data_IF_775415479023
#
_entry.id   IF_775415479023
#
_cell.length_a   1.000
_cell.length_b   1.000
_cell.length_c   1.000
_cell.angle_alpha   90.00
_cell.angle_beta   90.00
_cell.angle_gamma   90.00
#
_symmetry.space_group_name_H-M   'P 1'
#
loop_
_entity.id
_entity.type
_entity.pdbx_description
1 polymer ?
2 non-polymer ?
3 water ?
#
# COMPACT_ATOMS: atom_id res chain seq x y z
N UNK A 6 -3.67 0.03 21.79
CA UNK A 6 -4.83 -0.22 22.65
C UNK A 6 -5.34 -1.64 22.48
N UNK A 7 -6.16 -2.06 23.46
CA UNK A 7 -6.75 -3.38 23.42
C UNK A 7 -7.60 -3.58 22.17
N UNK A 8 -8.40 -2.58 21.82
CA UNK A 8 -9.27 -2.69 20.65
C UNK A 8 -8.47 -2.67 19.35
N UNK A 9 -7.55 -1.72 19.23
CA UNK A 9 -6.77 -1.63 18.00
C UNK A 9 -5.89 -2.86 17.80
N UNK A 10 -5.37 -3.43 18.89
CA UNK A 10 -4.63 -4.69 18.79
C UNK A 10 -5.51 -5.80 18.22
N UNK A 11 -6.73 -5.93 18.74
CA UNK A 11 -7.65 -6.94 18.19
C UNK A 11 -7.88 -6.72 16.70
N UNK A 12 -8.08 -5.47 16.28
CA UNK A 12 -8.25 -5.20 14.85
C UNK A 12 -7.03 -5.64 14.04
N UNK A 13 -5.83 -5.36 14.55
CA UNK A 13 -4.61 -5.80 13.89
C UNK A 13 -4.57 -7.31 13.72
N UNK A 14 -5.05 -8.04 14.72
CA UNK A 14 -5.10 -9.49 14.62
C UNK A 14 -6.12 -9.94 13.58
N UNK A 15 -7.27 -9.28 13.51
CA UNK A 15 -8.23 -9.56 12.43
C UNK A 15 -7.58 -9.34 11.07
N UNK A 16 -6.95 -8.17 10.88
CA UNK A 16 -6.31 -7.87 9.61
C UNK A 16 -5.23 -8.90 9.26
N UNK A 17 -4.40 -9.26 10.23
CA UNK A 17 -3.40 -10.29 9.97
C UNK A 17 -4.06 -11.61 9.55
N UNK A 18 -5.19 -11.97 10.18
CA UNK A 18 -5.86 -13.19 9.74
C UNK A 18 -6.37 -13.07 8.30
N UNK A 19 -6.97 -11.93 7.95
CA UNK A 19 -7.49 -11.74 6.60
C UNK A 19 -6.38 -11.82 5.56
N UNK A 20 -5.14 -11.49 5.93
CA UNK A 20 -3.98 -11.54 5.04
C UNK A 20 -3.26 -12.88 5.09
N UNK A 21 -3.73 -13.83 5.90
CA UNK A 21 -3.04 -15.09 6.12
C UNK A 21 -3.41 -16.12 5.05
N UNK A 22 -2.61 -17.18 5.02
CA UNK A 22 -2.76 -18.20 3.98
C UNK A 22 -4.06 -18.95 4.15
N UNK A 23 -4.58 -19.00 5.37
CA UNK A 23 -5.90 -19.55 5.68
C UNK A 23 -6.96 -19.10 4.69
N UNK A 24 -6.97 -17.82 4.34
CA UNK A 24 -8.04 -17.25 3.53
C UNK A 24 -7.59 -16.87 2.14
N UNK A 25 -6.38 -17.26 1.74
CA UNK A 25 -5.78 -16.78 0.49
C UNK A 25 -6.66 -17.03 -0.72
N UNK A 26 -7.36 -18.17 -0.75
CA UNK A 26 -8.16 -18.55 -1.92
C UNK A 26 -9.19 -17.49 -2.31
N UNK A 27 -9.76 -16.76 -1.35
CA UNK A 27 -10.71 -15.71 -1.66
C UNK A 27 -10.26 -14.32 -1.23
N UNK A 28 -9.17 -14.18 -0.50
CA UNK A 28 -8.75 -12.86 -0.07
C UNK A 28 -7.82 -12.17 -1.06
N UNK A 29 -7.20 -12.93 -1.97
CA UNK A 29 -6.15 -12.35 -2.80
C UNK A 29 -6.56 -11.14 -3.64
N UNK A 30 -7.80 -10.97 -4.12
CA UNK A 30 -8.09 -9.76 -4.90
C UNK A 30 -8.09 -8.49 -4.06
N UNK A 31 -8.09 -8.62 -2.73
CA UNK A 31 -8.11 -7.48 -1.83
C UNK A 31 -6.74 -7.17 -1.25
N UNK A 32 -5.70 -7.92 -1.66
CA UNK A 32 -4.35 -7.74 -1.15
C UNK A 32 -3.75 -6.39 -1.52
N UNK A 33 -4.22 -5.77 -2.59
CA UNK A 33 -3.62 -4.52 -3.07
C UNK A 33 -4.67 -3.77 -3.90
N UNK A 34 -4.45 -2.49 -4.18
CA UNK A 34 -5.48 -1.69 -4.85
C UNK A 34 -5.89 -2.28 -6.19
N UNK A 35 -7.17 -2.09 -6.55
CA UNK A 35 -7.64 -2.53 -7.86
C UNK A 35 -6.84 -1.80 -8.93
N UNK A 36 -6.20 -2.55 -9.82
CA UNK A 36 -5.40 -1.96 -10.88
C UNK A 36 -6.31 -1.79 -12.09
N UNK A 37 -7.07 -0.69 -12.08
CA UNK A 37 -8.12 -0.49 -13.08
C UNK A 37 -7.53 -0.41 -14.48
N UNK A 38 -6.27 0.00 -14.59
CA UNK A 38 -5.63 0.13 -15.89
C UNK A 38 -5.25 -1.24 -16.45
N UNK A 39 -4.51 -2.04 -15.68
CA UNK A 39 -4.15 -3.38 -16.14
C UNK A 39 -5.40 -4.22 -16.43
N UNK A 40 -6.44 -4.06 -15.60
CA UNK A 40 -7.67 -4.81 -15.77
C UNK A 40 -8.57 -4.23 -16.84
N UNK A 41 -8.31 -3.00 -17.29
CA UNK A 41 -9.13 -2.31 -18.28
C UNK A 41 -10.55 -2.10 -17.75
N UNK A 42 -10.66 -1.75 -16.48
CA UNK A 42 -11.95 -1.34 -15.90
C UNK A 42 -12.07 0.18 -16.05
N UNK A 43 -12.34 0.60 -17.29
CA UNK A 43 -12.26 2.01 -17.65
C UNK A 43 -13.18 2.88 -16.80
N UNK A 44 -14.30 2.30 -16.33
CA UNK A 44 -15.27 3.01 -15.50
C UNK A 44 -15.04 2.85 -13.99
N UNK A 45 -13.98 2.15 -13.57
CA UNK A 45 -13.89 1.80 -12.14
C UNK A 45 -13.81 3.04 -11.27
N UNK A 46 -12.90 3.96 -11.59
CA UNK A 46 -12.73 5.14 -10.77
C UNK A 46 -13.83 6.18 -10.98
N UNK A 47 -14.65 6.05 -12.02
CA UNK A 47 -15.86 6.88 -12.09
C UNK A 47 -16.94 6.38 -11.12
N UNK A 48 -17.04 5.07 -10.94
CA UNK A 48 -18.04 4.47 -10.07
C UNK A 48 -17.58 4.44 -8.62
N UNK A 49 -16.30 4.14 -8.39
CA UNK A 49 -15.73 4.01 -7.04
C UNK A 49 -14.89 5.25 -6.76
N UNK A 50 -15.40 6.16 -5.93
CA UNK A 50 -14.70 7.41 -5.67
C UNK A 50 -13.69 7.32 -4.53
N UNK A 51 -13.77 6.30 -3.68
CA UNK A 51 -12.79 6.10 -2.60
C UNK A 51 -12.35 4.65 -2.59
N UNK A 52 -11.35 4.30 -3.41
CA UNK A 52 -10.89 2.90 -3.46
C UNK A 52 -10.28 2.50 -2.13
N UNK A 53 -10.46 1.23 -1.76
CA UNK A 53 -9.87 0.73 -0.52
C UNK A 53 -9.49 -0.73 -0.73
N UNK A 54 -8.45 -1.16 -0.02
CA UNK A 54 -7.96 -2.54 -0.09
C UNK A 54 -7.18 -2.83 1.18
N UNK A 55 -6.76 -4.09 1.32
CA UNK A 55 -6.16 -4.53 2.59
C UNK A 55 -4.77 -3.96 2.83
N UNK A 56 -3.98 -3.73 1.77
CA UNK A 56 -2.63 -3.21 1.98
C UNK A 56 -2.70 -1.79 2.51
N UNK A 57 -3.66 -1.01 2.02
CA UNK A 57 -3.90 0.33 2.52
C UNK A 57 -4.36 0.30 3.98
N UNK A 58 -5.30 -0.58 4.32
CA UNK A 58 -5.68 -0.76 5.72
C UNK A 58 -4.46 -1.07 6.56
N UNK A 59 -3.57 -1.94 6.07
CA UNK A 59 -2.38 -2.31 6.81
C UNK A 59 -1.42 -1.14 6.97
N UNK A 60 -1.22 -0.38 5.89
CA UNK A 60 -0.36 0.81 5.98
C UNK A 60 -0.87 1.74 7.08
N UNK A 61 -2.18 2.00 7.10
CA UNK A 61 -2.74 2.89 8.12
C UNK A 61 -2.61 2.31 9.52
N UNK A 62 -2.87 1.01 9.67
CA UNK A 62 -2.74 0.39 10.99
C UNK A 62 -1.30 0.47 11.48
N UNK A 63 -0.35 0.08 10.63
CA UNK A 63 1.04 0.06 11.04
C UNK A 63 1.53 1.45 11.44
N UNK A 64 1.09 2.48 10.72
CA UNK A 64 1.34 3.87 11.05
C UNK A 64 0.44 4.43 12.14
N UNK A 65 -0.42 3.59 12.71
CA UNK A 65 -1.29 3.96 13.83
C UNK A 65 -2.19 5.14 13.46
N UNK A 66 -2.73 5.11 12.24
CA UNK A 66 -3.60 6.19 11.78
C UNK A 66 -5.03 6.04 12.29
N UNK A 67 -5.50 4.82 12.54
CA UNK A 67 -6.86 4.65 13.05
C UNK A 67 -6.88 4.95 14.54
N UNK A 68 -7.62 5.97 14.99
CA UNK A 68 -7.72 6.21 16.43
C UNK A 68 -8.53 5.17 17.17
N UNK A 69 -9.39 4.42 16.48
CA UNK A 69 -10.28 3.50 17.17
C UNK A 69 -10.72 2.41 16.20
N UNK A 70 -11.37 1.38 16.77
CA UNK A 70 -11.78 0.25 15.96
C UNK A 70 -12.82 0.63 14.92
N UNK A 71 -13.67 1.62 15.22
CA UNK A 71 -14.69 2.02 14.26
C UNK A 71 -14.06 2.59 12.98
N UNK A 72 -13.00 3.40 13.11
CA UNK A 72 -12.33 3.88 11.91
C UNK A 72 -11.75 2.74 11.10
N UNK A 73 -11.15 1.76 11.78
CA UNK A 73 -10.62 0.60 11.08
C UNK A 73 -11.72 -0.15 10.35
N UNK A 74 -12.85 -0.37 11.04
CA UNK A 74 -13.95 -1.11 10.41
C UNK A 74 -14.58 -0.34 9.26
N UNK A 75 -14.64 1.00 9.36
CA UNK A 75 -15.17 1.79 8.27
C UNK A 75 -14.37 1.54 6.98
N UNK A 76 -13.03 1.53 7.08
CA UNK A 76 -12.20 1.27 5.90
C UNK A 76 -12.44 -0.13 5.35
N UNK A 77 -12.43 -1.15 6.21
CA UNK A 77 -12.63 -2.52 5.73
C UNK A 77 -13.98 -2.65 5.04
N UNK A 78 -15.02 -2.06 5.62
CA UNK A 78 -16.36 -2.18 5.08
C UNK A 78 -16.51 -1.42 3.77
N UNK A 79 -15.72 -0.36 3.59
CA UNK A 79 -15.71 0.36 2.31
C UNK A 79 -15.12 -0.50 1.21
N UNK A 80 -14.01 -1.18 1.50
CA UNK A 80 -13.44 -2.13 0.56
C UNK A 80 -14.49 -3.09 0.02
N UNK A 81 -15.28 -3.70 0.92
CA UNK A 81 -16.29 -4.64 0.46
C UNK A 81 -17.41 -3.92 -0.27
N UNK A 82 -17.86 -2.79 0.29
CA UNK A 82 -18.93 -2.02 -0.33
C UNK A 82 -18.55 -1.61 -1.75
N UNK A 83 -17.31 -1.15 -1.95
CA UNK A 83 -16.82 -0.86 -3.31
C UNK A 83 -16.96 -2.06 -4.23
N UNK A 84 -16.63 -3.25 -3.73
CA UNK A 84 -16.68 -4.45 -4.57
C UNK A 84 -18.12 -4.77 -4.98
N UNK A 85 -19.05 -4.73 -4.03
CA UNK A 85 -20.45 -5.01 -4.38
C UNK A 85 -21.01 -3.93 -5.31
N UNK A 86 -20.62 -2.69 -5.12
CA UNK A 86 -21.15 -1.60 -5.93
C UNK A 86 -20.69 -1.73 -7.39
N UNK A 87 -19.40 -2.02 -7.61
CA UNK A 87 -18.86 -1.98 -8.97
C UNK A 87 -19.23 -3.21 -9.80
N UNK A 88 -19.13 -4.42 -9.20
CA UNK A 88 -19.15 -5.64 -10.03
C UNK A 88 -20.56 -6.16 -10.31
N UNK A 89 -20.72 -6.88 -11.41
CA UNK A 89 -21.95 -7.66 -11.59
C UNK A 89 -22.16 -8.59 -10.42
N UNK A 90 -23.40 -8.81 -9.99
CA UNK A 90 -23.64 -9.62 -8.78
C UNK A 90 -23.10 -11.03 -8.86
N UNK A 91 -23.00 -11.62 -10.07
CA UNK A 91 -22.53 -13.00 -10.17
C UNK A 91 -21.02 -13.11 -10.44
N UNK A 92 -20.28 -12.02 -10.36
CA UNK A 92 -18.83 -12.12 -10.57
C UNK A 92 -18.20 -12.96 -9.47
N UNK A 93 -17.16 -13.71 -9.83
CA UNK A 93 -16.47 -14.52 -8.86
C UNK A 93 -15.91 -13.68 -7.72
N UNK A 94 -15.45 -12.46 -8.01
CA UNK A 94 -14.85 -11.64 -6.96
C UNK A 94 -15.90 -11.24 -5.93
N UNK A 95 -17.17 -11.19 -6.34
CA UNK A 95 -18.23 -10.89 -5.38
C UNK A 95 -18.42 -12.05 -4.43
N UNK A 96 -18.39 -13.27 -4.95
CA UNK A 96 -18.50 -14.43 -4.08
C UNK A 96 -17.33 -14.49 -3.11
N UNK A 97 -16.14 -14.13 -3.58
CA UNK A 97 -14.97 -14.11 -2.71
C UNK A 97 -15.11 -13.04 -1.63
N UNK A 98 -15.59 -11.85 -2.00
CA UNK A 98 -15.79 -10.79 -1.02
C UNK A 98 -16.78 -11.21 0.05
N UNK A 99 -17.83 -11.93 -0.35
CA UNK A 99 -18.82 -12.40 0.62
C UNK A 99 -18.16 -13.28 1.68
N UNK A 100 -17.27 -14.19 1.26
CA UNK A 100 -16.62 -15.08 2.21
C UNK A 100 -15.68 -14.32 3.14
N UNK A 101 -14.96 -13.34 2.60
CA UNK A 101 -14.01 -12.65 3.46
C UNK A 101 -14.71 -11.67 4.38
N UNK A 102 -15.81 -11.06 3.92
CA UNK A 102 -16.58 -10.19 4.80
C UNK A 102 -17.24 -10.97 5.93
N UNK A 103 -17.67 -12.20 5.65
CA UNK A 103 -18.17 -13.07 6.70
C UNK A 103 -17.13 -13.24 7.79
N UNK A 104 -15.91 -13.61 7.38
CA UNK A 104 -14.80 -13.76 8.30
C UNK A 104 -14.58 -12.47 9.08
N UNK A 105 -14.52 -11.33 8.38
CA UNK A 105 -14.23 -10.08 9.07
C UNK A 105 -15.31 -9.73 10.08
N UNK A 106 -16.58 -9.77 9.66
CA UNK A 106 -17.67 -9.35 10.54
C UNK A 106 -17.83 -10.30 11.73
N UNK A 107 -17.55 -11.59 11.54
CA UNK A 107 -17.65 -12.51 12.66
C UNK A 107 -16.58 -12.24 13.69
N UNK A 108 -15.33 -12.02 13.26
CA UNK A 108 -14.27 -11.64 14.19
C UNK A 108 -14.57 -10.31 14.87
N UNK A 109 -14.96 -9.30 14.08
CA UNK A 109 -15.20 -7.97 14.63
C UNK A 109 -16.28 -7.99 15.71
N UNK A 110 -17.33 -8.78 15.50
CA UNK A 110 -18.43 -8.84 16.45
C UNK A 110 -18.02 -9.43 17.79
N UNK A 111 -16.91 -10.18 17.84
CA UNK A 111 -16.46 -10.78 19.07
C UNK A 111 -15.31 -10.00 19.68
N UNK A 112 -15.17 -8.74 19.33
CA UNK A 112 -14.15 -7.91 19.93
C UNK A 112 -14.42 -7.78 21.42
N UNK A 113 -13.50 -8.20 22.29
CA UNK A 113 -13.72 -8.04 23.72
C UNK A 113 -13.85 -6.57 24.12
N UNK B 6 16.42 -14.90 2.94
CA UNK B 6 17.65 -14.61 2.24
C UNK B 6 18.46 -13.55 2.99
N UNK B 7 19.78 -13.67 3.00
CA UNK B 7 20.59 -12.70 3.73
C UNK B 7 20.54 -11.34 3.05
N UNK B 8 20.49 -11.32 1.72
CA UNK B 8 20.40 -10.04 1.02
C UNK B 8 19.03 -9.41 1.21
N UNK B 9 17.96 -10.22 1.19
CA UNK B 9 16.62 -9.63 1.32
C UNK B 9 16.36 -9.09 2.72
N UNK B 10 16.91 -9.73 3.76
CA UNK B 10 16.73 -9.15 5.10
C UNK B 10 17.44 -7.80 5.20
N UNK B 11 18.65 -7.68 4.64
CA UNK B 11 19.34 -6.40 4.60
C UNK B 11 18.50 -5.36 3.86
N UNK B 12 17.90 -5.74 2.74
CA UNK B 12 17.01 -4.85 2.02
C UNK B 12 15.86 -4.40 2.91
N UNK B 13 15.22 -5.34 3.60
CA UNK B 13 14.17 -4.98 4.54
C UNK B 13 14.67 -4.01 5.59
N UNK B 14 15.90 -4.19 6.06
CA UNK B 14 16.43 -3.30 7.07
C UNK B 14 16.68 -1.90 6.52
N UNK B 15 17.07 -1.79 5.24
CA UNK B 15 17.15 -0.48 4.60
C UNK B 15 15.77 0.16 4.55
N UNK B 16 14.77 -0.62 4.13
CA UNK B 16 13.41 -0.09 3.99
C UNK B 16 12.86 0.38 5.34
N UNK B 17 13.13 -0.37 6.41
CA UNK B 17 12.77 0.07 7.76
C UNK B 17 13.41 1.41 8.11
N UNK B 18 14.69 1.58 7.77
CA UNK B 18 15.33 2.85 8.10
C UNK B 18 14.69 4.01 7.34
N UNK B 19 14.33 3.79 6.07
CA UNK B 19 13.70 4.85 5.28
C UNK B 19 12.33 5.24 5.85
N UNK B 20 11.64 4.31 6.52
CA UNK B 20 10.34 4.54 7.12
C UNK B 20 10.41 4.98 8.57
N UNK B 21 11.60 5.05 9.15
CA UNK B 21 11.73 5.33 10.55
C UNK B 21 11.62 6.83 10.82
N UNK B 22 11.59 7.15 12.12
CA UNK B 22 11.37 8.54 12.54
C UNK B 22 12.55 9.42 12.14
N UNK B 23 13.77 8.88 12.13
CA UNK B 23 14.96 9.69 11.87
C UNK B 23 14.86 10.45 10.56
N UNK B 24 14.23 9.86 9.54
CA UNK B 24 14.19 10.48 8.22
C UNK B 24 12.83 11.06 7.87
N UNK B 25 11.90 11.10 8.82
CA UNK B 25 10.51 11.43 8.51
C UNK B 25 10.37 12.81 7.87
N UNK B 26 11.25 13.75 8.23
CA UNK B 26 11.10 15.14 7.78
C UNK B 26 11.16 15.26 6.27
N UNK B 27 11.88 14.36 5.61
CA UNK B 27 11.95 14.36 4.15
C UNK B 27 11.42 13.08 3.52
N UNK B 28 11.12 12.05 4.31
CA UNK B 28 10.65 10.80 3.72
C UNK B 28 9.13 10.74 3.58
N UNK B 29 8.39 11.60 4.27
CA UNK B 29 6.95 11.42 4.34
C UNK B 29 6.22 11.50 3.00
N UNK B 30 6.65 12.25 1.98
CA UNK B 30 5.91 12.22 0.71
C UNK B 30 5.94 10.88 0.02
N UNK B 31 6.83 9.97 0.44
CA UNK B 31 7.01 8.69 -0.22
C UNK B 31 6.39 7.55 0.57
N UNK B 32 5.68 7.86 1.67
CA UNK B 32 5.04 6.86 2.52
C UNK B 32 3.86 6.16 1.84
N UNK B 33 3.27 6.77 0.83
CA UNK B 33 2.12 6.18 0.15
C UNK B 33 2.07 6.76 -1.26
N UNK B 34 1.29 6.15 -2.16
CA UNK B 34 1.26 6.61 -3.55
C UNK B 34 0.88 8.08 -3.66
N UNK B 35 1.42 8.73 -4.69
CA UNK B 35 1.01 10.09 -5.02
C UNK B 35 -0.48 10.10 -5.29
N UNK B 36 -1.24 10.83 -4.48
CA UNK B 36 -2.67 11.03 -4.70
C UNK B 36 -2.85 12.17 -5.70
N UNK B 37 -2.69 11.84 -6.98
CA UNK B 37 -2.75 12.86 -8.01
C UNK B 37 -4.09 13.59 -8.01
N UNK B 38 -5.15 12.91 -7.57
CA UNK B 38 -6.49 13.49 -7.53
C UNK B 38 -6.59 14.56 -6.46
N UNK B 39 -6.27 14.19 -5.20
CA UNK B 39 -6.28 15.16 -4.11
C UNK B 39 -5.36 16.33 -4.40
N UNK B 40 -4.22 16.05 -5.03
CA UNK B 40 -3.22 17.08 -5.29
C UNK B 40 -3.50 17.85 -6.58
N UNK B 41 -4.50 17.45 -7.36
CA UNK B 41 -4.85 18.11 -8.62
C UNK B 41 -3.69 18.07 -9.62
N UNK B 42 -2.99 16.93 -9.66
CA UNK B 42 -1.93 16.75 -10.65
C UNK B 42 -2.54 15.92 -11.77
N UNK B 43 -3.22 16.62 -12.68
CA UNK B 43 -4.00 15.94 -13.71
C UNK B 43 -3.14 15.37 -14.83
N UNK B 44 -1.86 15.74 -14.92
CA UNK B 44 -0.95 15.12 -15.87
C UNK B 44 -0.07 14.05 -15.24
N UNK B 45 -0.22 13.76 -13.94
CA UNK B 45 0.76 12.91 -13.28
C UNK B 45 0.80 11.52 -13.90
N UNK B 46 -0.37 10.90 -14.08
CA UNK B 46 -0.40 9.55 -14.61
C UNK B 46 -0.20 9.50 -16.12
N UNK B 47 -0.13 10.66 -16.79
CA UNK B 47 0.32 10.72 -18.17
C UNK B 47 1.84 10.81 -18.29
N UNK B 48 2.52 11.34 -17.27
CA UNK B 48 3.97 11.44 -17.27
C UNK B 48 4.61 10.25 -16.56
N UNK B 49 4.00 9.78 -15.46
CA UNK B 49 4.51 8.66 -14.68
C UNK B 49 3.66 7.44 -15.04
N UNK B 50 4.22 6.52 -15.81
CA UNK B 50 3.47 5.33 -16.20
C UNK B 50 3.54 4.20 -15.17
N UNK B 51 4.54 4.19 -14.29
CA UNK B 51 4.68 3.14 -13.28
C UNK B 51 4.92 3.82 -11.94
N UNK B 52 3.86 4.27 -11.26
CA UNK B 52 4.03 4.91 -9.96
C UNK B 52 4.63 3.94 -8.95
N UNK B 53 5.41 4.47 -8.01
CA UNK B 53 5.97 3.65 -6.95
C UNK B 53 6.12 4.49 -5.69
N UNK B 54 6.10 3.83 -4.54
CA UNK B 54 6.19 4.50 -3.24
C UNK B 54 6.62 3.46 -2.20
N UNK B 55 6.96 3.94 -1.00
CA UNK B 55 7.53 3.02 -0.01
C UNK B 55 6.50 2.02 0.54
N UNK B 56 5.21 2.37 0.57
CA UNK B 56 4.26 1.42 1.13
C UNK B 56 4.07 0.25 0.16
N UNK B 57 4.14 0.53 -1.14
CA UNK B 57 4.09 -0.54 -2.13
C UNK B 57 5.34 -1.40 -2.06
N UNK B 58 6.52 -0.79 -1.90
CA UNK B 58 7.73 -1.60 -1.71
C UNK B 58 7.55 -2.49 -0.49
N UNK B 59 6.94 -1.97 0.57
CA UNK B 59 6.80 -2.74 1.80
C UNK B 59 5.81 -3.88 1.62
N UNK B 60 4.70 -3.63 0.93
CA UNK B 60 3.76 -4.72 0.65
C UNK B 60 4.43 -5.84 -0.14
N UNK B 61 5.18 -5.48 -1.20
CA UNK B 61 5.87 -6.50 -1.98
C UNK B 61 6.92 -7.22 -1.13
N UNK B 62 7.66 -6.50 -0.30
CA UNK B 62 8.68 -7.13 0.51
C UNK B 62 8.07 -8.07 1.54
N UNK B 63 7.00 -7.64 2.21
CA UNK B 63 6.40 -8.45 3.26
C UNK B 63 5.72 -9.70 2.69
N UNK B 64 5.16 -9.60 1.49
CA UNK B 64 4.70 -10.73 0.71
C UNK B 64 5.78 -11.44 -0.08
N UNK B 65 7.05 -11.12 0.17
CA UNK B 65 8.20 -11.83 -0.41
C UNK B 65 8.12 -11.90 -1.94
N UNK B 66 7.68 -10.80 -2.57
CA UNK B 66 7.63 -10.73 -4.02
C UNK B 66 9.01 -10.50 -4.65
N UNK B 67 9.87 -9.70 -4.02
CA UNK B 67 11.21 -9.50 -4.57
C UNK B 67 12.03 -10.77 -4.44
N UNK B 68 12.50 -11.37 -5.53
CA UNK B 68 13.36 -12.54 -5.39
C UNK B 68 14.80 -12.18 -5.05
N UNK B 69 15.21 -10.94 -5.21
CA UNK B 69 16.60 -10.57 -4.99
C UNK B 69 16.70 -9.08 -4.72
N UNK B 70 17.86 -8.66 -4.24
CA UNK B 70 18.05 -7.25 -3.88
C UNK B 70 17.91 -6.34 -5.09
N UNK B 71 18.27 -6.83 -6.28
CA UNK B 71 18.16 -6.03 -7.49
C UNK B 71 16.71 -5.61 -7.74
N UNK B 72 15.78 -6.56 -7.61
CA UNK B 72 14.38 -6.21 -7.80
C UNK B 72 13.89 -5.19 -6.78
N UNK B 73 14.35 -5.33 -5.54
CA UNK B 73 14.01 -4.36 -4.50
C UNK B 73 14.54 -2.97 -4.87
N UNK B 74 15.79 -2.90 -5.30
CA UNK B 74 16.38 -1.60 -5.62
C UNK B 74 15.78 -1.02 -6.90
N UNK B 75 15.39 -1.87 -7.86
CA UNK B 75 14.72 -1.36 -9.04
C UNK B 75 13.46 -0.57 -8.67
N UNK B 76 12.65 -1.11 -7.75
CA UNK B 76 11.44 -0.40 -7.34
C UNK B 76 11.78 0.90 -6.60
N UNK B 77 12.72 0.86 -5.65
CA UNK B 77 13.04 2.07 -4.88
C UNK B 77 13.57 3.16 -5.81
N UNK B 78 14.42 2.78 -6.78
CA UNK B 78 14.98 3.76 -7.69
C UNK B 78 13.94 4.30 -8.67
N UNK B 79 12.92 3.50 -8.97
CA UNK B 79 11.82 3.98 -9.81
C UNK B 79 11.02 5.05 -9.07
N UNK B 80 10.76 4.83 -7.78
CA UNK B 80 10.16 5.84 -6.94
C UNK B 80 10.88 7.18 -7.07
N UNK B 81 12.19 7.17 -6.93
CA UNK B 81 12.94 8.41 -6.97
C UNK B 81 12.93 9.02 -8.36
N UNK B 82 13.20 8.20 -9.39
CA UNK B 82 13.27 8.75 -10.74
C UNK B 82 11.90 9.26 -11.19
N UNK B 83 10.82 8.62 -10.76
CA UNK B 83 9.50 9.20 -10.98
C UNK B 83 9.41 10.62 -10.40
N UNK B 84 9.96 10.83 -9.21
CA UNK B 84 9.84 12.12 -8.57
C UNK B 84 10.63 13.17 -9.34
N UNK B 85 11.86 12.83 -9.73
CA UNK B 85 12.69 13.77 -10.51
C UNK B 85 12.06 14.07 -11.86
N UNK B 86 11.47 13.07 -12.50
CA UNK B 86 10.89 13.29 -13.82
C UNK B 86 9.69 14.23 -13.75
N UNK B 87 8.76 13.97 -12.83
CA UNK B 87 7.52 14.72 -12.83
C UNK B 87 7.72 16.17 -12.42
N UNK B 88 8.50 16.42 -11.34
CA UNK B 88 8.46 17.71 -10.65
C UNK B 88 9.42 18.74 -11.23
N UNK B 89 9.08 20.01 -11.11
CA UNK B 89 10.05 21.06 -11.38
C UNK B 89 11.28 20.83 -10.53
N UNK B 90 12.47 21.16 -11.06
CA UNK B 90 13.71 20.83 -10.35
C UNK B 90 13.83 21.49 -8.99
N UNK B 91 13.17 22.63 -8.76
CA UNK B 91 13.31 23.34 -7.50
C UNK B 91 12.17 23.05 -6.52
N UNK B 92 11.30 22.09 -6.83
CA UNK B 92 10.24 21.79 -5.88
C UNK B 92 10.82 21.19 -4.61
N UNK B 93 10.22 21.57 -3.49
CA UNK B 93 10.61 21.04 -2.19
C UNK B 93 10.71 19.51 -2.19
N UNK B 94 9.75 18.84 -2.82
CA UNK B 94 9.75 17.37 -2.79
C UNK B 94 10.97 16.80 -3.50
N UNK B 95 11.57 17.54 -4.43
CA UNK B 95 12.75 17.04 -5.12
C UNK B 95 13.95 17.06 -4.20
N UNK B 96 14.09 18.13 -3.40
CA UNK B 96 15.19 18.18 -2.44
C UNK B 96 15.02 17.13 -1.36
N UNK B 97 13.78 16.83 -0.97
CA UNK B 97 13.54 15.74 -0.04
C UNK B 97 13.94 14.39 -0.64
N UNK B 98 13.59 14.16 -1.91
CA UNK B 98 13.96 12.92 -2.59
C UNK B 98 15.48 12.73 -2.60
N UNK B 99 16.22 13.81 -2.87
CA UNK B 99 17.68 13.74 -2.87
C UNK B 99 18.22 13.22 -1.55
N UNK B 100 17.69 13.76 -0.44
CA UNK B 100 18.12 13.33 0.88
C UNK B 100 17.81 11.86 1.12
N UNK B 101 16.57 11.44 0.84
CA UNK B 101 16.23 10.05 1.09
C UNK B 101 17.00 9.12 0.16
N UNK B 102 17.21 9.53 -1.10
CA UNK B 102 17.95 8.67 -2.02
C UNK B 102 19.40 8.52 -1.61
N UNK B 103 20.00 9.60 -1.11
CA UNK B 103 21.33 9.51 -0.51
C UNK B 103 21.36 8.45 0.57
N UNK B 104 20.39 8.49 1.49
CA UNK B 104 20.29 7.49 2.54
C UNK B 104 20.22 6.10 1.92
N UNK B 105 19.32 5.90 0.94
CA UNK B 105 19.14 4.57 0.36
C UNK B 105 20.41 4.08 -0.32
N UNK B 106 20.96 4.88 -1.25
CA UNK B 106 22.09 4.41 -2.04
C UNK B 106 23.33 4.14 -1.19
N UNK B 107 23.52 4.92 -0.12
CA UNK B 107 24.67 4.65 0.74
C UNK B 107 24.51 3.34 1.50
N UNK B 108 23.32 3.08 2.07
CA UNK B 108 23.09 1.77 2.68
C UNK B 108 23.22 0.66 1.64
N UNK B 109 22.58 0.83 0.48
CA UNK B 109 22.62 -0.22 -0.54
C UNK B 109 24.04 -0.54 -0.97
N UNK B 110 24.92 0.47 -1.01
CA UNK B 110 26.28 0.25 -1.47
C UNK B 110 27.06 -0.67 -0.55
N UNK B 111 26.67 -0.74 0.72
CA UNK B 111 27.42 -1.46 1.71
C UNK B 111 26.83 -2.84 2.01
N UNK B 112 25.90 -3.30 1.19
CA UNK B 112 25.26 -4.57 1.44
C UNK B 112 26.30 -5.67 1.41
N UNK B 113 26.38 -6.51 2.46
CA UNK B 113 27.38 -7.58 2.57
C UNK B 113 27.21 -8.63 1.49
X LIG C 1 -9.06 -8.47 -9.91
X LIG C 1 -10.38 -7.36 -8.34
X LIG C 1 -12.44 -7.10 -10.16
X LIG C 1 -13.68 -7.21 -12.45
X LIG C 1 -16.47 -6.82 -14.84
X LIG C 1 -11.27 -7.74 -10.52
X LIG C 1 -11.11 -6.03 -5.53
X LIG C 1 -7.79 -10.01 -11.21
X LIG C 1 -5.25 -10.06 -11.07
X LIG C 1 -6.62 -9.50 -10.66
X LIG C 1 -6.68 -8.46 -9.74
X LIG C 1 -5.44 -7.93 -9.19
X LIG C 1 -5.30 -6.34 -8.58
X LIG C 1 -3.58 -5.83 -8.56
X LIG C 1 -5.85 -6.27 -7.21
X LIG C 1 -6.20 -5.41 -9.23
X LIG C 1 -7.90 -7.94 -9.37
X LIG C 1 -10.25 -7.88 -9.55
X LIG C 1 -11.56 -6.71 -7.97
X LIG C 1 -12.53 -6.58 -8.83
X LIG C 1 -13.59 -6.91 -11.04
X LIG C 1 -14.93 -6.97 -13.04
X LIG C 1 -15.00 -7.06 -14.43
X LIG C 1 -12.77 -7.61 -13.10
X LIG C 1 -13.55 -5.90 -8.23
X LIG C 1 -13.15 -5.61 -6.96
X LIG C 1 -11.93 -6.11 -6.81
X LIG C 1 -9.02 -9.49 -10.85
X LIG D 1 2.86 15.52 -2.08
X LIG D 1 4.34 14.24 -3.37
X LIG D 1 4.46 16.16 -5.32
X LIG D 1 3.72 18.25 -6.62
X LIG D 1 3.92 20.95 -9.06
X LIG D 1 3.70 16.37 -4.18
X LIG D 1 6.10 11.68 -4.10
X LIG D 1 1.74 16.84 -0.43
X LIG D 1 0.17 15.76 1.26
X LIG D 1 1.13 15.70 0.06
X LIG D 1 1.36 14.48 -0.54
X LIG D 1 0.72 13.32 0.02
X LIG D 1 0.42 11.95 -0.91
X LIG D 1 1.85 10.83 -0.87
X LIG D 1 0.11 12.27 -2.31
X LIG D 1 -0.76 11.24 -0.41
X LIG D 1 2.23 14.39 -1.61
X LIG D 1 3.67 15.37 -3.20
X LIG D 1 5.10 14.03 -4.52
X LIG D 1 5.17 14.94 -5.44
X LIG D 1 4.60 17.12 -6.38
X LIG D 1 3.87 18.94 -7.82
X LIG D 1 3.24 20.20 -7.91
X LIG D 1 2.90 18.57 -5.84
X LIG D 1 5.97 14.49 -6.43
X LIG D 1 6.41 13.24 -6.07
X LIG D 1 5.88 12.96 -4.90
X LIG D 1 2.61 16.76 -1.51
#
# INVERSE_FOLDING_TARGET
SMGKLSEHLRYCDSILREMLSKKHAAYAWPFYKPVDAEALELHDYHDIIKHPMDLSTVKRKMDGREYPDAQGFAADVRLMFSNCYKYNPPDHEVVAMARKLQDVFEMRFAKMP
SMGKLSEHLRYCDSILREMLSKKHAAYAWPFYKPVDAEALELHDYHDIIKHPMDLSTVKRKMDGREYPDAQGFAADVRLMFSNCYKYNPPDHEVVAMARKLQDVFEMRFAKMP
BMF C10 N12 C15 C17 C20 C22 C26 C28 C01 C02 C03 N04 S05 C06 O07 O08 C09 C11 N13 C14 N16 O18 C19 O21 N23 N24 C25 C27
BMF C10 N12 C15 C17 C20 C22 C26 C28 C01 C02 C03 N04 S05 C06 O07 O08 C09 C11 N13 C14 N16 O18 C19 O21 N23 N24 C25 C27
#
